data_IF_465891397630
#
_entry.id   IF_465891397630
#
_cell.length_a   1.000
_cell.length_b   1.000
_cell.length_c   1.000
_cell.angle_alpha   90.00
_cell.angle_beta   90.00
_cell.angle_gamma   90.00
#
_symmetry.space_group_name_H-M   'P 1'
#
loop_
_entity.id
_entity.type
_entity.pdbx_description
1 polymer ?
#
# COMPACT_ATOMS: atom_id res chain seq x y z
N UNK A 1 -11.54 6.68 36.23
CA UNK A 1 -10.34 6.75 35.12
C UNK A 1 -10.79 5.11 34.99
N UNK A 2 -11.78 5.07 33.43
CA UNK A 2 -12.83 3.65 32.99
C UNK A 2 -12.12 3.13 32.66
N UNK A 3 -12.37 1.49 32.66
CA UNK A 3 -12.25 0.41 32.67
C UNK A 3 -12.11 0.02 31.06
N UNK A 4 -11.10 0.02 30.26
CA UNK A 4 -10.41 -0.36 29.13
C UNK A 4 -10.04 -1.51 29.06
N UNK A 5 -9.61 -2.63 30.12
CA UNK A 5 -9.03 -3.49 30.35
C UNK A 5 -9.83 -4.95 29.66
N UNK A 6 -10.89 -5.11 29.66
CA UNK A 6 -11.63 -6.61 29.25
C UNK A 6 -12.08 -6.66 27.55
N UNK A 7 -12.01 -5.08 26.63
CA UNK A 7 -11.94 -5.54 24.94
C UNK A 7 -11.03 -5.59 24.76
N UNK A 8 -9.57 -5.27 24.92
CA UNK A 8 -8.25 -5.56 24.45
C UNK A 8 -8.00 -7.05 24.67
N UNK A 9 -8.25 -7.75 25.67
CA UNK A 9 -7.87 -9.23 26.18
C UNK A 9 -8.82 -10.13 25.54
N UNK A 10 -10.80 -9.83 24.80
CA UNK A 10 -11.20 -10.47 24.00
C UNK A 10 -10.67 -10.54 22.55
N UNK A 11 -10.54 -9.13 21.75
CA UNK A 11 -9.64 -9.66 20.64
C UNK A 11 -8.38 -9.99 20.44
N UNK A 12 -7.51 -10.17 21.78
CA UNK A 12 -6.38 -10.66 22.04
C UNK A 12 -6.49 -12.47 22.08
N UNK A 13 -7.57 -12.53 21.79
CA UNK A 13 -7.88 -14.10 22.04
C UNK A 13 -8.82 -14.57 20.80
N UNK A 14 -9.38 -13.95 20.31
CA UNK A 14 -10.09 -13.56 18.81
C UNK A 14 -8.85 -13.67 17.85
N UNK A 15 -7.90 -12.81 18.07
CA UNK A 15 -6.67 -12.84 16.91
C UNK A 15 -5.80 -14.46 17.08
N UNK A 16 -5.44 -14.71 18.28
CA UNK A 16 -5.09 -16.26 18.65
C UNK A 16 -6.07 -17.14 17.72
N UNK A 17 -7.22 -17.27 17.97
CA UNK A 17 -7.70 -18.20 17.46
C UNK A 17 -8.12 -18.66 15.84
N UNK A 18 -7.59 -17.17 15.38
CA UNK A 18 -8.14 -16.68 14.19
C UNK A 18 -6.86 -17.14 13.25
N UNK A 19 -5.48 -17.15 14.17
CA UNK A 19 -4.30 -17.25 13.58
C UNK A 19 -3.85 -18.58 13.51
N UNK A 20 -4.64 -19.60 14.59
CA UNK A 20 -4.69 -20.34 14.99
C UNK A 20 -5.47 -21.91 13.84
N UNK A 21 -6.27 -21.13 13.18
CA UNK A 21 -7.34 -21.61 12.28
C UNK A 21 -6.56 -21.19 11.12
N UNK A 22 -6.28 -20.10 10.54
CA UNK A 22 -4.90 -19.69 9.27
C UNK A 22 -3.99 -20.81 8.72
N UNK A 23 -2.88 -21.00 10.37
CA UNK A 23 -2.13 -21.80 10.25
C UNK A 23 -2.72 -23.37 9.66
N UNK A 24 -3.91 -24.29 10.11
CA UNK A 24 -4.26 -25.31 9.44
C UNK A 24 -4.40 -25.10 7.75
N UNK A 25 -4.50 -24.23 6.58
CA UNK A 25 -4.60 -23.66 5.69
C UNK A 25 -3.24 -24.18 5.21
N UNK A 26 -3.43 -24.40 3.74
CA UNK A 26 -1.86 -24.90 3.04
C UNK A 26 -1.00 -23.64 3.00
N UNK A 27 0.25 -24.12 3.26
CA UNK A 27 1.28 -23.22 2.54
C UNK A 27 1.35 -21.46 2.14
N UNK A 28 0.82 -22.48 0.83
CA UNK A 28 0.90 -21.31 -0.11
C UNK A 28 -0.53 -19.73 -0.27
N UNK A 29 -1.78 -20.56 0.68
CA UNK A 29 -3.05 -19.50 1.11
C UNK A 29 -2.41 -18.80 2.71
N UNK A 30 -1.89 -19.20 2.92
CA UNK A 30 -1.38 -18.59 4.75
C UNK A 30 0.01 -17.86 4.09
N UNK A 31 0.61 -17.71 3.19
CA UNK A 31 1.89 -16.97 2.42
C UNK A 31 0.83 -15.93 2.11
N UNK A 32 -0.50 -16.28 1.29
CA UNK A 32 -0.95 -14.77 0.82
C UNK A 32 -1.50 -14.03 1.76
N UNK A 33 -1.79 -14.64 3.00
CA UNK A 33 -2.42 -13.86 4.24
C UNK A 33 -1.15 -12.99 4.84
N UNK A 34 -0.40 -13.81 5.05
CA UNK A 34 0.61 -13.03 5.80
C UNK A 34 1.68 -12.05 5.17
N UNK A 35 2.24 -12.15 4.01
CA UNK A 35 2.77 -11.23 3.35
C UNK A 35 2.48 -10.32 2.11
N UNK A 36 0.73 -10.67 2.11
CA UNK A 36 -0.18 -9.31 1.13
C UNK A 36 0.71 -8.08 1.43
N UNK A 37 0.98 -7.53 2.64
CA UNK A 37 0.88 -6.21 2.56
C UNK A 37 2.74 -6.15 1.87
N UNK A 38 3.48 -6.83 2.19
CA UNK A 38 3.95 -6.65 1.89
C UNK A 38 4.76 -6.74 0.11
N UNK A 39 3.44 -7.55 -1.06
CA UNK A 39 3.30 -7.57 -2.27
C UNK A 39 3.13 -5.95 -2.17
N UNK A 40 2.04 -5.52 -1.93
CA UNK A 40 1.63 -4.36 -2.01
C UNK A 40 2.60 -2.86 -1.58
N UNK A 41 3.44 -3.30 -0.93
CA UNK A 41 4.91 -2.81 -0.74
C UNK A 41 5.64 -2.48 -1.62
N UNK A 42 5.61 -3.27 -2.36
CA UNK A 42 7.00 -3.36 -3.11
C UNK A 42 6.13 -2.90 -4.57
N UNK A 43 5.40 -3.33 -5.09
CA UNK A 43 4.38 -2.76 -6.15
C UNK A 43 4.50 -1.03 -5.53
N UNK A 44 4.32 -0.36 -4.68
CA UNK A 44 4.30 1.16 -4.24
C UNK A 44 5.53 1.38 -4.10
N UNK A 45 6.66 0.53 -4.24
CA UNK A 45 8.22 1.34 -4.55
C UNK A 45 8.38 1.31 -5.69
N UNK A 46 7.88 0.20 -6.44
CA UNK A 46 8.33 0.19 -8.03
C UNK A 46 7.36 1.43 -9.34
N UNK A 47 6.25 2.03 -8.64
CA UNK A 47 5.25 3.26 -9.06
C UNK A 47 6.30 3.83 -8.48
N UNK A 48 6.94 4.19 -6.93
CA UNK A 48 7.60 5.57 -6.78
C UNK A 48 8.95 5.60 -7.70
N UNK A 49 9.61 4.60 -8.10
CA UNK A 49 10.26 4.71 -8.69
C UNK A 49 10.08 4.70 -10.22
N UNK A 50 9.07 4.60 -10.79
CA UNK A 50 8.85 4.67 -12.03
C UNK A 50 8.50 6.32 -12.34
N UNK A 51 7.62 6.59 -11.44
CA UNK A 51 7.65 8.01 -11.12
C UNK A 51 8.43 9.06 -10.83
N UNK A 52 9.37 8.56 -10.09
CA UNK A 52 10.80 9.49 -10.12
C UNK A 52 11.26 9.67 -11.47
N UNK A 53 11.64 8.32 -11.88
CA UNK A 53 12.51 8.37 -13.71
C UNK A 53 11.64 9.20 -14.85
N UNK A 54 10.19 9.07 -14.54
CA UNK A 54 9.83 10.17 -15.29
C UNK A 54 9.98 11.93 -14.93
N UNK A 55 9.38 12.07 -13.34
CA UNK A 55 9.96 13.31 -13.42
C UNK A 55 11.24 13.64 -13.68
N UNK A 56 12.46 12.98 -13.24
CA UNK A 56 13.51 13.11 -13.46
C UNK A 56 13.72 13.35 -15.09
N UNK A 57 13.57 12.63 -15.72
CA UNK A 57 13.13 12.79 -17.70
C UNK A 57 12.95 14.32 -18.00
N UNK A 58 11.73 14.56 -17.34
CA UNK A 58 10.79 15.74 -17.61
C UNK A 58 11.54 17.49 -17.21
N UNK A 59 12.29 16.78 -15.82
CA UNK A 59 12.96 18.04 -15.11
C UNK A 59 14.30 17.95 -15.72
N UNK A 60 15.03 17.34 -16.72
CA UNK A 60 16.67 17.06 -16.67
C UNK A 60 17.68 16.78 -15.64
N UNK A 61 17.01 16.31 -15.00
CA UNK A 61 17.95 15.81 -13.51
C UNK A 61 18.79 14.52 -13.50
N UNK A 62 20.05 14.71 -13.95
CA UNK A 62 21.09 13.58 -14.08
C UNK A 62 21.76 13.09 -13.08
N UNK A 63 22.01 14.64 -11.84
CA UNK A 63 22.48 14.08 -10.54
C UNK A 63 21.67 13.38 -9.90
N UNK A 64 22.38 12.35 -8.31
CA UNK A 64 21.66 12.12 -7.34
C UNK A 64 20.92 11.24 -8.04
N UNK A 65 21.27 9.53 -8.45
CA UNK A 65 20.27 9.00 -9.11
C UNK A 65 20.12 8.06 -7.78
N UNK A 66 21.14 7.11 -7.06
CA UNK A 66 20.75 6.45 -5.92
C UNK A 66 20.09 7.46 -4.95
N UNK A 67 20.58 8.85 -4.34
CA UNK A 67 20.03 9.08 -3.34
C UNK A 67 18.75 9.67 -3.18
N UNK A 68 18.35 9.85 -4.61
CA UNK A 68 17.02 10.12 -4.66
C UNK A 68 15.88 9.27 -5.14
N UNK A 69 16.35 7.52 -5.69
CA UNK A 69 15.94 6.51 -5.79
C UNK A 69 15.37 5.82 -4.72
N UNK A 70 16.73 6.18 -3.77
CA UNK A 70 16.35 5.34 -2.52
C UNK A 70 15.15 5.78 -1.28
N UNK A 71 14.99 7.13 -1.11
CA UNK A 71 13.63 7.35 -0.58
C UNK A 71 12.47 7.12 -1.40
N UNK A 72 12.38 7.57 -2.86
CA UNK A 72 11.55 7.28 -3.49
C UNK A 72 11.22 5.67 -4.13
N UNK A 73 11.61 4.73 -3.33
CA UNK A 73 11.42 3.18 -3.02
C UNK A 73 10.94 2.97 -1.72
N UNK A 74 11.83 2.93 -0.85
CA UNK A 74 11.42 3.39 0.73
C UNK A 74 10.63 3.54 1.05
N UNK A 75 9.95 4.93 1.08
CA UNK A 75 8.95 5.55 1.40
C UNK A 75 7.43 5.08 1.16
N UNK A 76 7.53 5.00 -0.20
CA UNK A 76 6.50 4.45 -0.91
C UNK A 76 6.35 2.95 -0.31
N UNK A 77 7.12 2.02 -0.14
CA UNK A 77 7.30 0.86 0.35
C UNK A 77 6.71 0.69 1.47
N UNK A 78 7.00 1.39 2.50
CA UNK A 78 6.59 1.45 3.93
C UNK A 78 5.74 1.95 4.22
N UNK A 79 5.28 3.33 3.83
CA UNK A 79 3.41 3.68 3.62
C UNK A 79 2.41 2.82 3.21
N UNK A 80 3.05 2.27 1.92
CA UNK A 80 1.56 1.25 1.69
C UNK A 80 1.35 0.07 2.11
N UNK A 81 2.80 -0.27 2.58
CA UNK A 81 2.65 -2.09 3.56
C UNK A 81 1.91 -1.63 4.73
N UNK A 82 2.48 -0.72 5.69
CA UNK A 82 1.83 -0.03 6.90
C UNK A 82 0.47 0.54 6.80
N UNK A 83 0.20 1.16 5.81
CA UNK A 83 -1.21 1.27 5.54
C UNK A 83 -2.30 0.17 4.59
N UNK A 84 -2.12 -1.01 4.22
CA UNK A 84 -2.32 -2.02 3.96
C UNK A 84 -2.82 -3.25 5.54
N UNK A 85 -1.23 -3.32 5.97
CA UNK A 85 -1.40 -3.58 7.24
C UNK A 85 -2.34 -3.57 8.11
N UNK A 86 -2.58 -2.17 8.42
CA UNK A 86 -3.10 -1.29 9.61
C UNK A 86 -4.61 -1.18 9.22
N UNK A 87 -5.24 -0.98 7.57
CA UNK A 87 -6.63 -1.40 7.37
C UNK A 87 -7.37 -2.31 6.92
N UNK A 88 -6.61 -3.28 6.11
CA UNK A 88 -6.96 -4.52 5.76
C UNK A 88 -6.80 -6.09 6.38
N UNK A 89 -5.14 -6.06 6.70
CA UNK A 89 -4.69 -7.52 7.39
C UNK A 89 -5.09 -7.41 8.81
N UNK A 90 -4.81 -5.71 9.59
CA UNK A 90 -5.06 -5.83 11.11
C UNK A 90 -6.68 -6.48 11.39
N UNK A 91 -7.74 -5.72 10.31
CA UNK A 91 -9.25 -5.69 10.50
C UNK A 91 -9.71 -7.54 10.14
N UNK A 92 -9.15 -7.77 9.47
CA UNK A 92 -9.63 -9.34 9.25
C UNK A 92 -8.57 -10.62 10.18
N UNK A 93 -7.71 -10.51 10.56
CA UNK A 93 -7.17 -10.93 11.74
C UNK A 93 -7.64 -10.95 13.24
N UNK A 94 -8.62 -9.70 13.29
CA UNK A 94 -9.19 -9.33 14.63
C UNK A 94 -10.72 -9.92 14.55
N UNK A 95 -11.25 -10.05 13.33
CA UNK A 95 -12.00 -10.96 13.50
C UNK A 95 -13.35 -10.00 12.91
N UNK A 96 -12.84 -8.75 12.61
CA UNK A 96 -13.46 -7.72 12.02
C UNK A 96 -13.91 -7.61 10.88
N UNK A 97 -14.81 -9.19 10.39
CA UNK A 97 -15.10 -9.48 8.71
C UNK A 97 -16.14 -9.13 8.39
N UNK A 98 -15.95 -7.53 8.21
CA UNK A 98 -16.92 -6.56 7.58
C UNK A 98 -17.24 -7.17 6.16
N UNK A 99 -18.43 -7.03 5.61
CA UNK A 99 -18.78 -7.45 4.49
C UNK A 99 -17.43 -7.79 3.31
N UNK A 100 -17.85 -8.99 2.40
CA UNK A 100 -16.68 -8.68 1.26
C UNK A 100 -16.46 -7.49 0.35
N UNK A 101 -17.42 -7.00 0.43
CA UNK A 101 -17.45 -5.44 -0.41
C UNK A 101 -16.35 -4.37 0.10
N UNK A 102 -16.51 -4.42 1.79
CA UNK A 102 -15.86 -3.72 2.57
C UNK A 102 -14.59 -3.61 2.74
N UNK A 103 -14.32 -4.73 2.40
CA UNK A 103 -12.31 -5.47 2.50
C UNK A 103 -12.09 -5.16 0.77
N UNK A 104 -12.88 -5.63 -0.05
CA UNK A 104 -12.38 -5.22 -1.03
C UNK A 104 -12.33 -3.60 -1.41
N UNK A 105 -12.83 -2.56 -1.07
CA UNK A 105 -13.07 -1.13 -1.13
C UNK A 105 -11.97 -0.74 -0.38
N UNK A 106 -11.85 -1.21 0.84
CA UNK A 106 -10.71 -0.54 1.86
C UNK A 106 -8.89 -1.27 0.99
N UNK A 107 -9.25 -2.13 0.53
CA UNK A 107 -7.98 -2.76 -0.15
C UNK A 107 -7.32 -1.65 -1.52
N UNK A 108 -8.62 -1.99 -2.04
CA UNK A 108 -8.86 -0.89 -3.55
C UNK A 108 -8.12 0.43 -3.20
N UNK A 109 -8.81 1.39 -2.03
CA UNK A 109 -8.66 2.28 -1.65
C UNK A 109 -7.45 3.14 -1.02
N UNK A 110 -6.72 1.70 -0.21
CA UNK A 110 -5.59 1.98 0.22
C UNK A 110 -4.40 1.43 -1.19
N UNK A 111 -4.46 0.59 -1.99
CA UNK A 111 -3.83 0.24 -3.08
C UNK A 111 -3.70 1.87 -4.23
N UNK A 112 -4.80 2.23 -4.29
CA UNK A 112 -5.24 3.53 -5.11
C UNK A 112 -4.42 4.49 -4.47
N UNK A 113 -4.50 4.87 -3.21
CA UNK A 113 -4.16 6.36 -1.83
C UNK A 113 -2.76 6.09 -1.76
N UNK A 114 -2.07 5.13 -1.04
CA UNK A 114 -0.69 4.80 -0.81
C UNK A 114 -0.03 4.13 -1.25
N UNK A 115 -0.72 3.25 -2.63
CA UNK A 115 0.13 2.55 -3.77
C UNK A 115 0.96 2.93 -4.84
N UNK A 116 -0.67 3.69 -5.65
CA UNK A 116 -0.68 4.43 -6.59
C UNK A 116 -0.30 6.23 -6.46
N UNK A 117 -1.18 7.26 -5.71
CA UNK A 117 -1.03 8.31 -6.05
C UNK A 117 -0.29 8.70 -4.92
N UNK A 118 -0.05 8.31 -4.11
CA UNK A 118 0.99 9.10 -3.36
C UNK A 118 2.55 8.74 -3.62
N UNK A 119 2.65 8.17 -4.21
CA UNK A 119 4.62 8.20 -4.75
C UNK A 119 4.46 9.02 -6.00
N UNK A 120 3.14 9.53 -6.68
CA UNK A 120 3.32 10.43 -8.24
C UNK A 120 3.22 11.26 -7.27
N UNK A 121 2.90 11.85 -6.19
CA UNK A 121 2.90 13.25 -5.59
C UNK A 121 4.14 13.30 -5.18
N UNK A 122 4.78 12.71 -4.34
CA UNK A 122 6.37 12.53 -3.75
C UNK A 122 7.03 12.86 -4.53
N UNK A 123 7.25 12.50 -6.05
CA UNK A 123 7.95 12.30 -6.49
C UNK A 123 7.93 13.95 -7.17
N UNK A 124 7.29 15.07 -7.08
CA UNK A 124 7.52 16.57 -7.58
C UNK A 124 7.90 16.96 -6.37
N UNK A 125 7.94 17.27 -4.87
CA UNK A 125 8.71 18.28 -4.66
C UNK A 125 10.16 17.56 -4.71
N UNK A 126 10.33 16.17 -4.79
CA UNK A 126 11.84 15.74 -4.92
C UNK A 126 12.51 15.47 -5.59
N UNK A 127 12.44 15.67 -7.10
CA UNK A 127 12.31 15.91 -8.23
C UNK A 127 12.84 17.43 -8.46
N UNK A 128 11.44 18.35 -8.22
CA UNK A 128 11.44 19.56 -8.15
C UNK A 128 12.60 20.30 -7.11
N UNK A 129 13.08 20.01 -6.10
CA UNK A 129 14.13 20.36 -5.11
C UNK A 129 15.32 19.78 -5.40
N UNK A 130 15.48 18.41 -6.44
CA UNK A 130 16.90 18.09 -7.02
C UNK A 130 17.00 19.32 -8.31
N UNK A 131 15.88 19.88 -9.54
CA UNK A 131 15.86 20.76 -10.28
C UNK A 131 16.63 22.22 -9.53
N UNK A 132 15.75 22.82 -8.41
CA UNK A 132 16.23 23.57 -7.99
C UNK A 132 17.78 23.97 -7.95
N UNK A 133 18.24 22.53 -7.19
CA UNK A 133 19.45 22.43 -6.41
C UNK A 133 20.62 22.94 -7.33
N UNK A 134 20.56 21.92 -8.49
CA UNK A 134 21.51 21.82 -9.96
C UNK A 134 21.03 22.64 -11.08
N UNK A 135 20.14 23.50 -10.88
CA UNK A 135 20.03 24.39 -11.57
C UNK A 135 19.10 23.54 -13.15
N UNK A 136 18.97 22.50 -13.28
CA UNK A 136 18.30 21.28 -14.29
C UNK A 136 17.87 22.11 -15.56
N UNK A 137 17.01 22.60 -14.80
CA UNK A 137 15.27 23.27 -15.33
C UNK A 137 15.10 24.56 -14.92
N UNK A 138 14.61 25.46 -16.23
CA UNK A 138 14.01 26.89 -15.50
C UNK A 138 12.58 26.12 -14.73
N UNK A 139 13.23 26.92 -12.94
CA UNK A 139 11.84 27.22 -12.67
C UNK A 139 10.85 28.54 -12.46
N UNK A 140 9.32 27.93 -11.93
CA UNK A 140 9.04 29.38 -12.45
C UNK A 140 9.11 30.15 -11.40
N UNK A 141 9.19 31.80 -12.17
CA UNK A 141 9.21 32.73 -11.53
C UNK A 141 7.82 32.91 -10.37
N UNK A 142 7.92 34.13 -9.74
CA UNK A 142 6.45 34.12 -8.66
C UNK A 142 5.35 34.47 -9.12
N UNK A 143 4.23 33.86 -9.17
CA UNK A 143 2.81 33.86 -10.01
C UNK A 143 2.37 32.82 -10.30
N UNK A 144 3.19 32.13 -11.22
CA UNK A 144 2.55 30.49 -12.06
C UNK A 144 2.40 29.83 -11.84
N UNK A 145 3.71 29.14 -10.44
CA UNK A 145 4.17 27.73 -9.79
C UNK A 145 3.41 26.85 -10.20
N UNK A 146 1.70 26.74 -9.63
CA UNK A 146 0.77 25.77 -10.01
C UNK A 146 0.39 25.00 -11.38
N UNK A 147 0.19 26.44 -12.12
CA UNK A 147 0.21 26.18 -13.18
C UNK A 147 1.43 25.61 -14.14
N UNK A 148 2.70 25.72 -13.90
CA UNK A 148 4.18 24.90 -14.19
C UNK A 148 4.04 23.66 -13.89
N UNK A 149 3.18 23.15 -12.66
CA UNK A 149 3.24 21.96 -12.26
C UNK A 149 2.36 20.84 -12.50
N UNK A 150 1.58 21.50 -12.93
CA UNK A 150 0.25 20.75 -13.60
C UNK A 150 0.30 20.60 -14.96
N UNK A 151 0.84 21.55 -15.49
CA UNK A 151 1.38 21.48 -17.07
C UNK A 151 2.43 20.12 -16.83
N UNK A 152 3.36 19.83 -15.98
CA UNK A 152 4.98 18.86 -16.09
C UNK A 152 4.10 17.68 -15.84
N UNK A 153 3.17 17.88 -14.44
CA UNK A 153 2.55 16.36 -14.09
C UNK A 153 1.47 15.73 -14.69
N UNK A 154 0.61 16.42 -15.66
CA UNK A 154 -0.48 16.18 -16.48
C UNK A 154 0.00 14.73 -17.40
N UNK A 155 1.07 14.89 -18.16
CA UNK A 155 1.65 13.92 -18.96
C UNK A 155 2.26 12.52 -18.13
N UNK A 156 2.91 12.70 -16.95
CA UNK A 156 3.02 11.92 -15.71
C UNK A 156 2.01 11.37 -15.06
N UNK A 157 0.80 11.68 -14.76
CA UNK A 157 0.06 11.53 -14.53
C UNK A 157 -0.79 10.10 -15.80
N UNK A 158 -0.54 10.52 -16.89
CA UNK A 158 -1.17 9.98 -17.99
C UNK A 158 -0.47 8.52 -18.05
N UNK A 159 0.81 8.35 -17.60
CA UNK A 159 1.66 7.19 -18.17
C UNK A 159 1.80 6.76 -16.71
N UNK A 160 1.33 7.17 -15.62
CA UNK A 160 0.95 6.61 -14.71
C UNK A 160 -0.40 5.74 -14.20
N UNK A 161 -1.37 6.78 -15.00
CA UNK A 161 -2.85 5.68 -14.90
C UNK A 161 -2.62 3.98 -15.03
N UNK A 162 -1.88 3.52 -16.14
CA UNK A 162 -1.69 1.93 -15.64
C UNK A 162 -1.08 1.15 -14.55
N UNK A 163 -0.15 1.86 -14.07
CA UNK A 163 0.29 1.26 -12.96
C UNK A 163 -0.39 1.55 -11.63
N UNK A 164 -1.00 3.04 -11.61
CA UNK A 164 -1.95 3.20 -10.48
C UNK A 164 -3.00 1.97 -10.57
N UNK A 165 -4.10 2.16 -11.71
CA UNK A 165 -5.19 1.12 -12.07
C UNK A 165 -4.66 -0.29 -11.03
N UNK A 166 -3.67 -0.74 -12.38
CA UNK A 166 -3.05 -2.12 -11.42
C UNK A 166 -2.89 -2.38 -10.64
N UNK A 167 -2.08 -1.30 -9.44
CA UNK A 167 -1.71 -1.66 -8.51
C UNK A 167 -2.98 -1.50 -7.50
N UNK A 168 -4.06 -0.57 -7.97
CA UNK A 168 -5.46 -0.15 -7.35
C UNK A 168 -6.19 -2.27 -7.29
N UNK A 169 -6.08 -2.61 -8.92
CA UNK A 169 -7.18 -3.87 -9.02
C UNK A 169 -6.21 -5.23 -8.20
N UNK A 170 -4.93 -4.88 -8.03
CA UNK A 170 -4.23 -5.94 -6.90
C UNK A 170 -4.19 -5.97 -5.94
N UNK A 171 -4.88 -5.04 -5.45
CA UNK A 171 -4.80 -5.19 -3.76
C UNK A 171 -6.62 -5.05 -3.37
N UNK A 172 -7.59 -4.50 -4.71
CA UNK A 172 -9.13 -4.86 -4.43
C UNK A 172 -8.80 -6.12 -4.49
N UNK A 173 -8.42 -6.89 -5.36
CA UNK A 173 -8.12 -8.86 -5.42
C UNK A 173 -7.94 -8.76 -4.61
N UNK A 174 -6.42 -8.66 -3.33
CA UNK A 174 -5.66 -9.46 -2.77
C UNK A 174 -6.75 -9.31 -1.37
N UNK A 175 -7.18 -7.88 -1.31
CA UNK A 175 -8.63 -7.77 0.06
C UNK A 175 -9.31 -8.79 -0.36
N UNK A 176 -10.16 -9.03 -1.45
CA UNK A 176 -11.14 -10.44 -1.85
C UNK A 176 -10.20 -12.00 -1.06
N UNK A 177 -9.38 -12.03 -2.07
CA UNK A 177 -8.77 -13.41 -1.63
C UNK A 177 -8.74 -13.72 -0.39
N UNK A 178 -8.00 -12.34 0.78
CA UNK A 178 -7.64 -12.49 2.02
C UNK A 178 -9.11 -12.89 2.93
N UNK A 179 -10.34 -11.83 2.55
CA UNK A 179 -11.56 -12.27 3.09
C UNK A 179 -11.68 -13.68 2.95
N UNK A 180 -11.76 -14.05 1.95
CA UNK A 180 -12.38 -15.50 1.39
C UNK A 180 -11.42 -16.42 1.89
N UNK A 181 -9.99 -16.43 2.20
CA UNK A 181 -9.28 -17.21 3.20
C UNK A 181 -9.84 -17.60 4.63
N UNK A 182 -10.02 -16.19 4.79
CA UNK A 182 -10.07 -15.96 6.57
C UNK A 182 -11.35 -16.80 6.70
N UNK A 183 -12.66 -16.44 6.05
CA UNK A 183 -13.57 -16.96 5.89
C UNK A 183 -13.17 -18.51 6.05
N UNK A 184 -12.44 -19.23 4.94
CA UNK A 184 -12.23 -20.69 4.66
C UNK A 184 -11.97 -21.15 5.99
N UNK A 185 -10.87 -20.82 6.72
CA UNK A 185 -10.11 -21.04 7.63
C UNK A 185 -11.32 -20.75 9.09
N UNK A 186 -12.14 -19.93 9.40
CA UNK A 186 -12.94 -19.72 9.93
C UNK A 186 -13.97 -21.39 10.11
N UNK A 187 -14.70 -22.04 9.16
CA UNK A 187 -14.90 -22.90 8.80
C UNK A 187 -14.70 -24.10 8.82
N UNK A 188 -13.42 -24.08 9.21
CA UNK A 188 -12.53 -25.62 9.69
C UNK A 188 -12.92 -25.91 10.93
N UNK A 189 -12.66 -26.95 11.74
CA UNK A 189 -12.85 -27.32 13.03
C UNK A 189 -11.51 -26.65 13.78
N UNK A 190 -12.19 -26.67 15.29
CA UNK A 190 -10.93 -26.03 16.17
C UNK A 190 -9.82 -27.47 16.19
N UNK A 191 -8.90 -26.73 16.29
CA UNK A 191 -7.50 -27.54 16.21
C UNK A 191 -7.11 -28.48 17.37
N UNK A 192 -7.45 -29.88 17.58
CA UNK A 192 -7.44 -29.98 18.77
C UNK A 192 -8.94 -30.77 19.89
N UNK A 193 -10.01 -30.20 18.99
CA UNK A 193 -11.55 -30.63 19.17
C UNK A 193 -11.61 -32.45 18.55
N UNK A 194 -10.73 -33.15 18.90
CA UNK A 194 -10.59 -34.63 18.65
C UNK A 194 -12.19 -35.05 19.17
N UNK A 195 -13.24 -35.56 18.23
CA UNK A 195 -14.28 -35.78 19.05
C UNK A 195 -14.12 -37.70 19.27
N UNK A 196 -14.39 -37.42 20.65
CA UNK A 196 -14.47 -38.38 21.80
C UNK A 196 -15.56 -39.53 21.00
#
# INVERSE_FOLDING_TARGET
MEDHEPDDTVKEKIFYIITRKINQLPEAERNLLEHGSTYIGLNAALCGLIANSLFRRVLNVTQARIAAGLPMAVIPFLTAHLSYKGFVSFPLNTGDLNCETCTITRGGLVGLVFGGLYPVILAIPVNGGLAARYESAPLPEKGNILTYWTRISKPIFRKMLFPILLQTGFAAYLGSRQYKLVIKALQLPEPGLEFQ
#
